data_IF_280632853498
#
_entry.id   IF_280632853498
#
_cell.length_a   1.000
_cell.length_b   1.000
_cell.length_c   1.000
_cell.angle_alpha   90.00
_cell.angle_beta   90.00
_cell.angle_gamma   90.00
#
_symmetry.space_group_name_H-M   'P 1'
#
loop_
_entity.id
_entity.type
_entity.pdbx_description
1 polymer ?
#
# COMPACT_ATOMS: atom_id res chain seq x y z
N UNK A 1 9.13 9.24 -11.85
CA UNK A 1 8.85 10.10 -11.11
C UNK A 1 9.63 11.72 -11.92
N UNK A 2 9.04 12.54 -11.93
CA UNK A 2 9.62 14.28 -12.87
C UNK A 2 9.89 15.06 -11.37
N UNK A 3 10.60 16.08 -11.84
CA UNK A 3 11.32 17.11 -10.81
C UNK A 3 9.69 18.39 -11.73
N UNK A 4 9.26 19.22 -10.55
CA UNK A 4 8.36 20.42 -11.09
C UNK A 4 8.98 21.38 -10.22
N UNK A 5 9.98 22.09 -10.98
CA UNK A 5 10.63 23.59 -10.80
C UNK A 5 11.98 23.29 -10.43
N UNK A 6 12.01 23.71 -8.83
CA UNK A 6 13.73 23.30 -8.22
C UNK A 6 13.46 22.80 -7.03
N UNK A 7 12.00 22.82 -6.36
CA UNK A 7 12.04 22.13 -5.28
C UNK A 7 10.92 21.01 -5.64
N UNK A 8 9.78 21.39 -6.34
CA UNK A 8 9.10 19.90 -6.47
C UNK A 8 9.13 18.65 -6.86
N UNK A 9 8.62 17.77 -6.51
CA UNK A 9 8.80 16.57 -7.04
C UNK A 9 7.20 15.66 -7.57
N UNK A 10 6.55 15.56 -8.80
CA UNK A 10 5.78 14.61 -9.11
C UNK A 10 6.20 13.48 -8.92
N UNK A 11 5.65 12.37 -8.57
CA UNK A 11 5.32 10.70 -8.77
C UNK A 11 4.02 10.49 -9.27
N UNK A 12 3.70 9.58 -10.40
CA UNK A 12 3.05 8.84 -10.70
C UNK A 12 3.88 7.20 -9.98
N UNK A 13 2.86 6.26 -9.96
CA UNK A 13 3.62 4.94 -9.71
C UNK A 13 1.99 3.79 -10.27
N UNK A 14 2.38 2.59 -10.28
CA UNK A 14 1.60 1.61 -11.38
C UNK A 14 2.13 0.59 -10.67
N UNK A 15 1.24 -0.52 -9.96
CA UNK A 15 1.58 -1.66 -9.82
C UNK A 15 0.51 -2.62 -10.23
N UNK A 16 0.57 -3.74 -11.43
CA UNK A 16 -0.11 -4.93 -12.05
C UNK A 16 0.27 -5.78 -11.25
N UNK A 17 -0.91 -6.98 -10.75
CA UNK A 17 -0.93 -8.27 -10.80
C UNK A 17 -0.84 -9.18 -11.73
N UNK A 18 -0.70 -9.88 -12.16
CA UNK A 18 -1.23 -10.99 -12.75
C UNK A 18 -1.60 -12.30 -12.04
N UNK A 19 -2.29 -12.34 -10.76
CA UNK A 19 -2.48 -13.52 -9.89
C UNK A 19 -3.40 -13.99 -10.13
N UNK A 20 -4.88 -13.21 -11.34
CA UNK A 20 -6.43 -13.44 -11.03
C UNK A 20 -5.80 -13.96 -12.51
N UNK A 21 -5.49 -14.01 -13.46
CA UNK A 21 -5.26 -14.70 -14.75
C UNK A 21 -4.45 -15.89 -14.46
N UNK A 22 -3.18 -16.34 -13.90
CA UNK A 22 -2.25 -17.09 -13.81
C UNK A 22 -2.81 -18.08 -13.06
N UNK A 23 -3.34 -17.95 -11.75
CA UNK A 23 -3.72 -18.74 -10.62
C UNK A 23 -5.35 -18.98 -10.75
N UNK A 24 -6.04 -18.18 -10.97
CA UNK A 24 -7.68 -18.22 -10.95
C UNK A 24 -8.02 -17.53 -10.06
N UNK A 25 -9.54 -17.79 -8.85
CA UNK A 25 -9.52 -16.85 -8.48
C UNK A 25 -9.41 -17.71 -6.73
N UNK A 26 -9.39 -18.61 -6.82
CA UNK A 26 -9.38 -19.14 -5.47
C UNK A 26 -7.70 -19.01 -4.86
N UNK A 27 -6.80 -18.53 -6.11
CA UNK A 27 -5.54 -18.14 -6.08
C UNK A 27 -4.63 -19.25 -5.73
N UNK A 28 -3.17 -19.51 -5.11
CA UNK A 28 -2.45 -20.60 -4.56
C UNK A 28 -2.30 -21.12 -3.31
N UNK A 29 -1.90 -22.31 -3.30
CA UNK A 29 -2.06 -23.04 -1.71
C UNK A 29 -0.81 -21.88 -1.28
N UNK A 30 -1.34 -21.78 0.40
CA UNK A 30 -0.28 -20.97 0.61
C UNK A 30 -0.66 -21.44 2.69
N UNK A 31 0.05 -22.27 3.42
CA UNK A 31 -0.43 -22.64 4.50
C UNK A 31 -0.37 -21.62 5.57
N UNK A 32 -1.16 -21.32 6.56
CA UNK A 32 -1.74 -20.28 7.43
C UNK A 32 -2.10 -18.74 7.23
N UNK A 33 -2.66 -19.19 5.73
CA UNK A 33 -3.44 -17.70 4.95
C UNK A 33 -4.66 -17.85 5.29
N UNK A 34 -5.35 -17.01 5.46
CA UNK A 34 -7.03 -16.49 5.32
C UNK A 34 -7.75 -15.65 5.56
N UNK A 35 -9.02 -15.67 5.33
CA UNK A 35 -9.10 -14.18 5.63
C UNK A 35 -10.42 -13.58 4.16
N UNK A 36 -9.97 -14.06 3.77
CA UNK A 36 -10.73 -14.10 2.16
C UNK A 36 -11.71 -14.63 1.72
N UNK A 37 -12.09 -14.76 0.85
CA UNK A 37 -13.63 -15.30 0.05
C UNK A 37 -12.96 -15.69 -1.43
N UNK A 38 -13.66 -16.70 -1.84
CA UNK A 38 -14.35 -17.52 -3.11
C UNK A 38 -15.48 -17.57 -3.30
N UNK A 39 -16.43 -17.13 -4.67
CA UNK A 39 -17.50 -17.47 -4.33
C UNK A 39 -18.47 -17.43 -3.28
N UNK A 40 -17.99 -16.80 -2.53
CA UNK A 40 -19.10 -16.90 -0.93
C UNK A 40 -18.36 -18.22 -0.16
N UNK A 41 -17.39 -18.72 -0.31
CA UNK A 41 -16.95 -19.52 0.77
C UNK A 41 -15.56 -18.67 1.20
N UNK A 42 -14.97 -19.17 2.57
CA UNK A 42 -13.55 -18.96 2.88
C UNK A 42 -12.55 -19.53 2.39
N UNK A 43 -11.40 -18.98 1.97
CA UNK A 43 -10.36 -19.27 1.36
C UNK A 43 -9.47 -19.93 2.87
N UNK A 44 -9.16 -21.10 2.99
CA UNK A 44 -8.07 -21.74 3.84
C UNK A 44 -7.24 -22.36 3.40
N UNK A 45 -5.85 -21.78 3.79
CA UNK A 45 -4.28 -22.58 3.53
C UNK A 45 -4.34 -22.04 1.85
N UNK A 46 -4.56 -20.54 1.48
CA UNK A 46 -4.43 -20.10 0.71
C UNK A 46 -4.31 -18.76 0.22
N UNK A 47 -3.25 -18.45 -0.51
CA UNK A 47 -3.19 -16.68 -1.00
C UNK A 47 -4.22 -16.55 -1.88
N UNK A 48 -5.02 -15.73 -1.31
CA UNK A 48 -5.86 -14.90 -2.54
C UNK A 48 -5.31 -14.06 -3.18
N UNK A 49 -5.84 -14.13 -4.91
CA UNK A 49 -5.46 -13.33 -5.50
C UNK A 49 -5.52 -11.86 -5.71
N UNK A 50 -4.24 -11.13 -5.66
CA UNK A 50 -4.80 -9.63 -6.01
C UNK A 50 -5.46 -8.93 -7.05
N UNK A 51 -5.65 -7.74 -6.90
CA UNK A 51 -6.99 -6.97 -7.68
C UNK A 51 -5.43 -6.54 -9.10
N UNK A 52 -6.22 -6.65 -10.53
CA UNK A 52 -4.95 -6.38 -11.67
C UNK A 52 -4.55 -5.20 -11.25
N UNK A 53 -5.10 -4.11 -10.09
CA UNK A 53 -4.08 -2.63 -10.24
C UNK A 53 -4.13 -3.00 -8.67
N UNK A 54 -3.11 -3.48 -8.13
CA UNK A 54 -2.23 -3.64 -6.57
C UNK A 54 -1.94 -1.42 -6.14
N UNK A 55 -1.52 -1.29 -7.18
CA UNK A 55 -1.06 0.66 -7.37
C UNK A 55 -1.62 1.42 -8.58
N UNK A 56 -2.06 1.94 -8.26
CA UNK A 56 -2.91 3.32 -9.32
C UNK A 56 -2.50 4.73 -8.48
N UNK A 57 -1.53 5.35 -8.43
CA UNK A 57 -1.34 6.81 -7.37
C UNK A 57 -0.47 7.22 -8.08
N UNK A 58 -0.72 8.56 -7.04
CA UNK A 58 -0.32 9.92 -7.71
C UNK A 58 0.39 10.53 -6.31
N UNK A 59 1.80 11.14 -6.56
CA UNK A 59 2.30 12.05 -5.37
C UNK A 59 3.12 13.09 -6.05
N UNK A 60 3.08 13.97 -4.98
CA UNK A 60 3.80 15.44 -4.95
C UNK A 60 4.66 15.89 -3.69
N UNK A 61 5.86 16.28 -3.71
CA UNK A 61 6.34 16.50 -2.57
C UNK A 61 6.90 17.91 -2.70
N UNK A 62 7.41 18.63 -1.99
CA UNK A 62 7.42 20.23 -2.06
C UNK A 62 8.47 20.43 -0.91
N UNK A 63 9.96 20.71 -1.55
CA UNK A 63 11.13 21.06 -0.25
C UNK A 63 10.57 22.39 -0.08
N UNK A 64 10.86 22.75 1.31
CA UNK A 64 10.34 24.39 2.06
C UNK A 64 11.82 24.48 1.89
N UNK A 65 12.78 23.50 2.30
CA UNK A 65 14.00 24.18 2.74
C UNK A 65 15.32 22.67 2.79
N UNK A 66 15.98 22.37 2.82
CA UNK A 66 17.09 21.33 2.65
C UNK A 66 16.82 20.00 4.10
N UNK A 67 15.92 20.34 4.66
CA UNK A 67 15.48 19.57 5.86
C UNK A 67 14.21 19.22 6.17
N UNK A 68 13.67 20.29 5.55
CA UNK A 68 11.69 20.36 5.68
C UNK A 68 11.28 19.93 4.25
N UNK A 69 10.38 18.95 4.38
CA UNK A 69 9.60 19.13 3.45
C UNK A 69 8.26 19.03 3.42
N UNK A 70 7.27 18.71 2.56
CA UNK A 70 5.88 18.76 2.76
C UNK A 70 5.51 17.59 1.38
N UNK A 71 4.82 16.64 1.66
CA UNK A 71 3.74 15.92 0.43
C UNK A 71 2.33 15.31 0.88
N UNK A 72 2.00 15.55 -0.48
CA UNK A 72 0.38 14.80 -0.70
C UNK A 72 0.53 13.50 -1.47
N UNK A 73 -0.29 12.64 -1.45
CA UNK A 73 -0.53 10.94 -1.82
C UNK A 73 -1.87 10.98 -2.32
N UNK A 74 -2.11 10.29 -3.32
CA UNK A 74 -3.64 9.88 -4.02
C UNK A 74 -3.60 8.69 -4.54
N UNK A 75 -4.00 7.43 -3.86
CA UNK A 75 -4.27 6.44 -4.41
C UNK A 75 -5.48 5.87 -4.97
N UNK A 76 -5.74 5.08 -6.20
CA UNK A 76 -6.66 4.58 -6.55
C UNK A 76 -6.80 3.30 -7.33
N UNK A 77 -6.25 2.26 -6.94
CA UNK A 77 -5.98 1.59 -5.42
C UNK A 77 -4.62 2.37 -4.51
N UNK A 78 -4.29 1.88 -3.63
CA UNK A 78 -2.70 2.52 -3.08
C UNK A 78 -2.94 2.13 -1.47
N UNK A 79 -2.04 2.66 -0.66
CA UNK A 79 -1.30 1.95 0.51
C UNK A 79 -1.53 2.90 1.48
N UNK A 80 -2.20 3.29 2.60
CA UNK A 80 -2.58 4.33 3.55
C UNK A 80 -1.83 4.15 4.91
N UNK A 81 -1.52 5.38 5.46
CA UNK A 81 -0.19 5.24 6.43
C UNK A 81 -0.35 4.55 7.84
N UNK A 82 -0.51 3.29 7.67
CA UNK A 82 -1.19 2.44 8.54
C UNK A 82 -0.20 1.32 8.97
N UNK A 83 0.20 0.81 9.56
CA UNK A 83 1.49 0.23 9.98
C UNK A 83 2.34 0.07 9.24
N UNK A 84 3.37 -0.69 9.10
CA UNK A 84 4.62 -0.47 8.20
C UNK A 84 4.18 -0.71 6.97
N UNK A 85 5.36 -0.24 6.02
CA UNK A 85 5.01 -0.07 4.51
C UNK A 85 4.67 -1.79 4.42
N UNK A 86 4.08 -1.92 3.18
CA UNK A 86 3.54 -3.86 3.01
C UNK A 86 4.58 -4.46 2.32
N UNK A 87 4.57 -5.56 2.73
CA UNK A 87 5.76 -6.75 2.45
C UNK A 87 6.23 -6.40 0.48
N UNK A 88 5.30 -6.40 -0.07
CA UNK A 88 5.20 -6.37 -1.46
C UNK A 88 5.85 -4.62 -2.24
N UNK A 89 5.87 -3.79 -1.52
CA UNK A 89 6.56 -2.33 -1.45
C UNK A 89 7.81 -2.40 -0.82
N UNK A 90 7.78 -2.93 -0.01
CA UNK A 90 9.57 -3.23 0.15
C UNK A 90 11.02 -3.45 -0.28
N UNK A 91 11.86 -2.61 -0.31
CA UNK A 91 12.82 -3.55 -1.23
C UNK A 91 13.36 -4.84 -1.02
N UNK A 92 13.21 -5.32 0.47
CA UNK A 92 13.62 -6.41 0.90
C UNK A 92 13.10 -7.61 0.59
N UNK A 93 12.27 -7.59 -0.02
CA UNK A 93 10.94 -8.68 -0.20
C UNK A 93 10.75 -8.62 -1.83
N UNK A 94 11.45 -7.95 -2.97
CA UNK A 94 11.47 -7.23 -4.16
C UNK A 94 11.47 -8.91 -4.68
N UNK A 95 12.03 -10.07 -4.35
CA UNK A 95 12.68 -11.58 -4.42
C UNK A 95 11.52 -12.36 -3.84
N UNK A 96 10.96 -11.85 -2.79
CA UNK A 96 10.31 -13.06 -2.08
C UNK A 96 8.96 -13.18 -2.94
N UNK A 97 8.55 -14.73 -3.26
CA UNK A 97 7.43 -14.63 -4.08
C UNK A 97 6.24 -14.67 -3.19
N UNK A 98 6.40 -15.45 -1.74
CA UNK A 98 5.22 -15.60 -0.81
C UNK A 98 5.07 -14.53 -0.08
N UNK A 99 3.79 -14.03 0.10
CA UNK A 99 3.33 -13.72 1.47
C UNK A 99 4.43 -13.48 2.49
N UNK A 100 4.47 -12.86 3.78
CA UNK A 100 4.54 -13.55 5.16
C UNK A 100 3.85 -13.86 5.35
N UNK A 101 3.90 -15.22 6.65
CA UNK A 101 2.96 -15.64 7.82
C UNK A 101 2.15 -14.39 8.46
N UNK A 102 0.73 -14.34 8.15
CA UNK A 102 -0.16 -13.55 9.03
C UNK A 102 -0.12 -12.29 8.36
N UNK A 103 0.32 -11.99 7.11
CA UNK A 103 0.57 -11.06 6.05
C UNK A 103 -0.74 -10.03 5.89
N UNK A 104 -2.32 -10.66 5.77
CA UNK A 104 -3.70 -10.05 6.53
C UNK A 104 -3.97 -9.58 7.69
N UNK A 105 -3.21 -10.09 8.61
CA UNK A 105 -3.32 -9.50 10.01
C UNK A 105 -2.42 -8.38 10.00
N UNK A 106 -1.50 -7.67 9.10
CA UNK A 106 -0.51 -6.58 9.24
C UNK A 106 -0.24 -5.91 8.21
N UNK A 107 -0.81 -6.13 7.26
CA UNK A 107 -1.08 -5.61 5.71
C UNK A 107 -2.27 -5.36 5.29
N UNK A 108 -3.57 -5.85 5.97
CA UNK A 108 -4.88 -5.83 5.88
C UNK A 108 -5.58 -4.71 4.91
N UNK A 109 -5.15 -3.52 4.95
CA UNK A 109 -5.82 -2.21 3.92
C UNK A 109 -4.23 -2.03 3.00
N UNK A 110 -3.45 -3.14 2.41
CA UNK A 110 -2.18 -2.49 1.86
C UNK A 110 -2.36 -2.19 0.26
N UNK A 111 -3.59 -3.23 -0.10
CA UNK A 111 -4.38 -2.54 -1.28
C UNK A 111 -6.06 -1.98 -0.80
N UNK A 112 -6.09 -0.37 -1.09
CA UNK A 112 -7.78 0.17 -0.91
C UNK A 112 -7.71 1.00 -1.54
N UNK A 113 -9.38 0.97 -2.16
CA UNK A 113 -9.46 1.35 -3.49
C UNK A 113 -10.24 3.04 -2.99
N UNK A 114 -9.62 4.17 -2.74
CA UNK A 114 -9.07 5.48 -2.00
C UNK A 114 -8.27 5.01 -1.14
N UNK A 115 -7.20 6.28 -1.02
CA UNK A 115 -6.64 6.82 -0.61
C UNK A 115 -6.29 8.27 0.00
N UNK A 116 -5.69 9.11 0.74
CA UNK A 116 -5.53 10.30 0.49
C UNK A 116 -4.24 11.16 1.69
N UNK A 117 -3.61 10.63 1.45
CA UNK A 117 -2.33 11.17 2.58
C UNK A 117 -1.56 12.59 2.55
N UNK A 118 -0.89 13.07 3.77
CA UNK A 118 -0.31 13.82 3.76
C UNK A 118 0.16 14.38 4.82
N UNK A 119 1.85 14.37 4.35
CA UNK A 119 3.12 14.28 5.34
C UNK A 119 3.84 15.63 5.39
N UNK A 120 4.23 15.28 6.40
CA UNK A 120 5.51 16.42 6.73
C UNK A 120 6.89 15.44 7.12
N UNK A 121 8.22 15.43 6.41
CA UNK A 121 9.38 14.93 6.46
C UNK A 121 10.58 16.24 7.02
N UNK A 122 10.90 16.13 8.45
CA UNK A 122 12.10 17.06 8.95
C UNK A 122 13.12 16.12 9.22
N UNK A 123 14.55 16.33 8.39
CA UNK A 123 15.37 15.29 8.63
C UNK A 123 14.97 14.14 8.18
N UNK A 124 15.55 13.24 9.60
CA UNK A 124 15.43 12.10 9.85
C UNK A 124 14.06 11.13 10.40
N UNK A 125 12.84 12.41 10.58
CA UNK A 125 11.56 12.38 10.63
C UNK A 125 10.58 12.58 9.72
N UNK A 126 9.44 11.61 9.88
CA UNK A 126 7.98 11.81 9.34
C UNK A 126 6.94 11.68 10.00
N UNK A 127 6.07 12.19 9.54
CA UNK A 127 4.65 12.14 10.08
C UNK A 127 3.64 12.27 8.90
N UNK A 128 2.91 11.85 8.59
CA UNK A 128 1.74 11.24 8.00
C UNK A 128 0.51 10.98 8.18
N UNK A 129 -0.55 11.35 7.97
CA UNK A 129 -1.70 10.81 7.55
C UNK A 129 -2.76 10.72 6.85
N UNK A 130 -3.51 9.55 6.54
CA UNK A 130 -4.69 8.92 5.82
C UNK A 130 -5.93 8.87 6.08
N UNK A 131 -6.54 9.40 5.30
CA UNK A 131 -7.86 9.19 4.92
C UNK A 131 -7.97 8.37 3.94
N UNK A 132 -8.56 6.87 4.52
CA UNK A 132 -9.03 5.68 3.35
C UNK A 132 -9.92 5.14 3.47
N UNK A 133 -10.35 3.99 2.45
CA UNK A 133 -11.57 2.81 2.32
C UNK A 133 -10.78 2.03 3.43
N UNK A 134 -11.59 1.35 4.56
CA UNK A 134 -10.84 0.44 5.21
C UNK A 134 -11.22 -0.79 5.43
N UNK A 135 -11.21 -1.33 3.83
CA UNK A 135 -11.90 -2.82 4.20
C UNK A 135 -10.91 -3.29 2.62
N UNK A 136 -10.68 -4.66 2.69
CA UNK A 136 -10.04 -5.26 1.42
C UNK A 136 -10.98 -5.17 0.47
N UNK A 137 -10.20 -5.36 -0.78
CA UNK A 137 -11.24 -5.44 -2.38
C UNK A 137 -12.02 -6.48 -2.12
N UNK A 138 -13.10 -6.15 -2.63
CA UNK A 138 -14.04 -7.49 -3.09
C UNK A 138 -13.32 -8.48 -4.41
N UNK A 139 -14.58 -9.42 -4.59
CA UNK A 139 -13.62 -10.58 -4.96
C UNK A 139 -13.79 -10.47 -6.85
N UNK A 140 -13.83 -9.14 -6.75
CA UNK A 140 -13.99 -8.98 -8.56
C UNK A 140 -12.59 -8.61 -8.77
N UNK A 141 -11.52 -9.00 -9.40
CA UNK A 141 -10.18 -8.55 -9.14
C UNK A 141 -9.77 -7.56 -10.33
N UNK A 142 -10.95 -7.32 -11.29
CA UNK A 142 -11.12 -6.76 -12.39
C UNK A 142 -11.83 -4.87 -12.58
N UNK A 143 -12.41 -4.83 -11.49
CA UNK A 143 -13.14 -3.80 -11.09
C UNK A 143 -12.35 -2.65 -10.14
N UNK A 144 -13.20 -1.53 -10.18
CA UNK A 144 -12.34 -0.66 -9.33
C UNK A 144 -13.54 -0.44 -7.94
N UNK A 145 -13.21 -0.65 -6.51
CA UNK A 145 -14.09 -0.86 -5.23
C UNK A 145 -14.54 0.74 -5.02
N UNK A 146 -15.55 1.26 -4.98
CA UNK A 146 -16.12 2.58 -4.47
C UNK A 146 -15.37 3.14 -3.30
N UNK A 147 -14.77 3.95 -3.84
CA UNK A 147 -14.18 4.86 -2.55
C UNK A 147 -15.13 5.35 -1.30
N UNK A 148 -14.61 5.48 -0.03
CA UNK A 148 -15.53 5.49 0.97
C UNK A 148 -14.81 6.73 1.85
N UNK A 149 -13.83 6.76 1.90
CA UNK A 149 -12.85 7.48 3.30
C UNK A 149 -13.40 7.40 4.52
N UNK A 150 -13.68 6.15 5.09
CA UNK A 150 -14.39 5.79 6.12
C UNK A 150 -13.56 5.29 7.26
N UNK A 151 -12.12 5.32 7.23
CA UNK A 151 -11.26 5.17 7.92
C UNK A 151 -10.14 6.12 8.03
N UNK A 152 -9.38 5.86 8.81
CA UNK A 152 -8.26 6.97 9.31
C UNK A 152 -6.74 6.04 9.83
N UNK A 153 -5.37 6.89 9.40
CA UNK A 153 -4.46 6.28 10.23
C UNK A 153 -3.24 7.68 10.13
N UNK A 154 -2.67 7.43 11.26
CA UNK A 154 -1.33 8.46 11.29
C UNK A 154 -0.33 7.54 11.76
N UNK A 155 0.93 7.52 11.15
CA UNK A 155 2.28 6.89 11.20
C UNK A 155 3.38 8.04 11.38
N UNK A 156 4.18 7.90 12.52
CA UNK A 156 5.05 8.46 12.73
C UNK A 156 6.60 7.68 12.18
N UNK A 157 7.52 8.18 11.60
CA UNK A 157 8.54 7.23 11.24
C UNK A 157 10.17 7.81 11.79
N UNK A 158 10.81 7.19 12.29
CA UNK A 158 12.04 7.96 12.67
C UNK A 158 13.23 6.46 11.87
N UNK A 159 13.71 7.15 11.22
CA UNK A 159 15.44 7.02 10.43
C UNK A 159 16.39 7.43 11.03
N UNK A 160 17.26 6.95 12.04
CA UNK A 160 18.27 7.51 12.79
C UNK A 160 19.42 6.94 12.12
N UNK A 161 19.76 5.99 10.85
CA UNK A 161 20.48 5.62 10.17
C UNK A 161 19.93 5.27 8.57
N UNK A 162 20.67 4.29 7.75
CA UNK A 162 20.41 4.41 6.90
C UNK A 162 19.94 3.39 6.75
N UNK A 163 20.52 2.26 7.70
CA UNK A 163 19.55 0.58 8.01
C UNK A 163 18.72 0.41 8.48
N UNK A 164 17.91 1.57 10.06
CA UNK A 164 17.65 1.34 10.45
C UNK A 164 15.84 2.35 10.41
N UNK A 165 14.92 1.75 10.31
CA UNK A 165 13.61 2.73 10.47
C UNK A 165 13.06 2.07 11.62
N UNK A 166 12.46 3.04 12.23
CA UNK A 166 11.46 2.92 13.60
C UNK A 166 10.10 3.57 12.82
N UNK A 167 9.06 2.85 13.14
CA UNK A 167 7.45 3.31 12.68
C UNK A 167 6.86 2.94 14.19
#
# INVERSE_FOLDING_TARGET
QTAVGKKGLFRFSAMISLDRPIMGGDGYPLLFQSGETWKGKPLVDRQHPHDLFAELSVGYSHAINKDLDVFGYFGYPGEPALGGTAFMHRPSSLYNPDAPLGHHWQDATHITFGVATVGVRYKNFKIEGSSFTGREPDEDRYNFDKMRFDSWAVRLSYNPTKDLSLQ
#
